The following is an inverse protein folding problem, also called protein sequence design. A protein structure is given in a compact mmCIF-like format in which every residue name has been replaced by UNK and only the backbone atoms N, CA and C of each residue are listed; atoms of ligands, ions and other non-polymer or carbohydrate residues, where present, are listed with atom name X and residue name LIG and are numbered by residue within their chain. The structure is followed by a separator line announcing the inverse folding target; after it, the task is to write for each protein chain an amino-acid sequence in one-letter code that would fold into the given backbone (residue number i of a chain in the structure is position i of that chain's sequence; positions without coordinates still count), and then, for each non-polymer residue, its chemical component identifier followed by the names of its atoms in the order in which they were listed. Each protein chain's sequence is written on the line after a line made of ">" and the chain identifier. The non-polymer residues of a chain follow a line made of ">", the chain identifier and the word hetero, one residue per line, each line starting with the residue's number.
data_IF_051036437989
#
_entry.id   IF_051036437989
#
_cell.length_a   1.000
_cell.length_b   1.000
_cell.length_c   1.000
_cell.angle_alpha   90.00
_cell.angle_beta   90.00
_cell.angle_gamma   90.00
#
_symmetry.space_group_name_H-M   'P 1'
#
loop_
_entity.id
_entity.type
_entity.pdbx_description
1 polymer ?
#
# COMPACT_ATOMS: atom_id res chain seq x y z
N UNK A 1 -5.57 13.60 10.49
CA UNK A 1 -6.33 13.08 11.11
C UNK A 1 -6.84 11.89 10.88
N UNK A 2 -7.43 11.06 12.07
CA UNK A 2 -7.96 9.91 12.29
C UNK A 2 -9.33 9.69 12.21
N UNK A 3 -9.92 8.86 11.30
CA UNK A 3 -10.93 8.75 10.44
C UNK A 3 -11.47 7.22 10.96
N UNK A 4 -12.45 7.15 12.30
CA UNK A 4 -13.23 5.52 12.55
C UNK A 4 -14.57 5.12 12.21
N UNK A 5 -14.22 4.10 11.34
CA UNK A 5 -15.93 3.86 10.64
C UNK A 5 -15.95 2.19 11.66
N UNK A 6 -17.26 2.44 12.29
CA UNK A 6 -17.61 1.48 13.22
C UNK A 6 -18.98 0.91 12.63
N UNK A 7 -18.61 -0.09 12.38
CA UNK A 7 -20.05 -0.92 12.10
C UNK A 7 -21.07 -1.41 12.71
N UNK A 8 -22.27 -1.41 12.85
CA UNK A 8 -23.22 -1.34 13.91
C UNK A 8 -23.80 -3.00 13.68
N UNK A 9 -23.00 -4.00 12.90
CA UNK A 9 -23.71 -5.10 13.20
C UNK A 9 -22.47 -5.82 12.90
N UNK A 10 -22.22 -7.29 13.02
CA UNK A 10 -20.85 -8.41 13.09
C UNK A 10 -20.97 -8.76 11.81
N UNK A 11 -21.97 -8.38 10.49
CA UNK A 11 -22.09 -9.33 9.63
C UNK A 11 -20.86 -8.28 8.55
N UNK A 12 -20.31 -9.64 8.03
CA UNK A 12 -19.67 -8.97 6.67
C UNK A 12 -20.32 -8.53 5.44
N UNK A 13 -20.24 -7.77 4.95
CA UNK A 13 -21.18 -7.24 3.51
C UNK A 13 -20.59 -6.93 2.56
N UNK A 14 -20.79 -7.44 1.69
CA UNK A 14 -19.68 -7.59 -0.04
C UNK A 14 -20.07 -6.28 -0.30
N UNK A 15 -19.20 -6.22 -1.73
CA UNK A 15 -19.39 -5.24 -2.99
C UNK A 15 -18.65 -6.19 -3.86
N UNK A 16 -19.45 -5.95 -5.03
CA UNK A 16 -19.44 -6.87 -6.23
C UNK A 16 -18.76 -6.10 -7.41
N UNK A 17 -19.09 -4.94 -7.66
CA UNK A 17 -18.29 -3.81 -8.10
C UNK A 17 -17.45 -2.15 -7.29
N UNK A 18 -17.57 -2.29 -6.11
CA UNK A 18 -17.08 -1.41 -5.45
C UNK A 18 -17.94 0.00 -5.25
N UNK A 19 -19.00 -0.13 -6.25
CA UNK A 19 -19.92 1.17 -6.16
C UNK A 19 -20.79 0.81 -4.49
N UNK A 20 -21.12 2.20 -3.95
CA UNK A 20 -21.64 2.63 -3.16
C UNK A 20 -20.86 3.58 -2.16
N UNK A 21 -21.28 3.88 -0.77
CA UNK A 21 -20.39 4.80 -0.33
C UNK A 21 -19.86 3.62 1.47
N UNK A 22 -19.02 3.47 1.62
CA UNK A 22 -18.32 2.51 2.47
C UNK A 22 -16.78 2.69 2.41
N UNK A 23 -16.22 1.79 3.40
CA UNK A 23 -14.92 1.78 3.55
C UNK A 23 -14.97 0.35 3.06
N UNK A 24 -13.91 -0.29 2.13
CA UNK A 24 -13.24 -1.22 1.65
C UNK A 24 -12.24 -2.25 1.58
N UNK A 25 -12.70 -3.29 1.65
CA UNK A 25 -11.07 -4.01 1.89
C UNK A 25 -11.55 -5.02 0.95
N UNK A 26 -10.69 -5.14 0.04
CA UNK A 26 -10.64 -5.89 -0.94
C UNK A 26 -9.31 -6.92 -0.97
N UNK A 27 -9.27 -7.95 -1.65
CA UNK A 27 -8.86 -9.12 -1.77
C UNK A 27 -7.99 -8.56 -2.82
N UNK A 28 -6.56 -9.00 -3.02
CA UNK A 28 -5.60 -8.87 -4.44
C UNK A 28 -6.15 -9.67 -5.79
N UNK A 29 -7.36 -10.53 -5.44
CA UNK A 29 -7.49 -11.58 -6.44
C UNK A 29 -8.83 -11.93 -6.46
N UNK A 30 -9.48 -11.87 -7.70
CA UNK A 30 -11.05 -12.03 -7.66
C UNK A 30 -11.60 -12.90 -7.23
N UNK A 31 -10.96 -13.96 -6.68
CA UNK A 31 -11.70 -15.09 -6.06
C UNK A 31 -12.32 -15.20 -4.73
N UNK A 32 -12.07 -14.01 -4.12
CA UNK A 32 -12.18 -13.73 -2.54
C UNK A 32 -13.34 -12.59 -2.92
N UNK A 33 -14.27 -12.35 -2.15
CA UNK A 33 -15.19 -11.21 -2.11
C UNK A 33 -15.03 -9.92 -1.74
N UNK A 34 -14.89 -8.82 -2.29
CA UNK A 34 -14.54 -7.77 -1.39
C UNK A 34 -15.43 -6.86 -0.03
N UNK A 35 -15.31 -7.18 1.21
CA UNK A 35 -15.57 -6.63 2.41
C UNK A 35 -15.60 -5.07 2.13
N UNK A 36 -16.93 -4.74 2.10
CA UNK A 36 -17.07 -2.94 2.67
C UNK A 36 -17.49 -3.17 3.86
N UNK A 37 -17.50 -2.02 4.91
CA UNK A 37 -18.70 -1.30 5.71
C UNK A 37 -19.00 -0.31 5.41
N UNK A 38 -20.41 -0.48 4.62
CA UNK A 38 -21.55 0.86 4.23
C UNK A 38 -21.37 1.69 5.17
N UNK A 39 -21.18 3.25 4.61
CA UNK A 39 -21.37 4.37 5.76
C UNK A 39 -23.06 4.16 6.32
N UNK A 40 -24.10 3.78 5.46
CA UNK A 40 -25.51 3.99 6.41
C UNK A 40 -25.25 3.08 7.29
N UNK A 41 -24.74 1.48 7.71
CA UNK A 41 -24.47 0.90 8.34
C UNK A 41 -23.59 1.24 9.48
N UNK A 42 -22.88 2.45 9.27
CA UNK A 42 -21.75 2.81 10.41
C UNK A 42 -21.79 4.10 11.06
N UNK A 43 -21.21 4.23 12.24
CA UNK A 43 -21.27 5.21 13.00
C UNK A 43 -19.42 5.52 12.47
N UNK A 44 -19.64 6.87 11.54
CA UNK A 44 -18.40 7.57 11.53
C UNK A 44 -17.68 8.69 13.16
N UNK A 45 -16.83 8.96 13.34
CA UNK A 45 -16.06 9.52 14.12
C UNK A 45 -14.66 10.00 13.30
N UNK A 46 -15.06 11.48 13.60
CA UNK A 46 -13.58 12.05 13.45
C UNK A 46 -12.38 12.61 14.53
N UNK A 47 -11.72 12.65 14.18
CA UNK A 47 -10.64 13.13 15.34
C UNK A 47 -9.32 13.75 14.75
N UNK A 48 -8.85 15.12 15.57
CA UNK A 48 -7.86 15.04 15.07
C UNK A 48 -6.61 14.45 15.98
N UNK A 49 -5.36 13.92 15.52
CA UNK A 49 -4.67 13.02 16.20
C UNK A 49 -3.72 14.06 17.35
N UNK A 50 -4.26 13.81 18.48
CA UNK A 50 -2.72 13.69 19.62
C UNK A 50 -2.65 12.50 20.27
N UNK A 51 -2.21 11.75 19.50
CA UNK A 51 -1.76 10.55 19.80
C UNK A 51 0.06 10.72 20.78
N UNK A 52 0.03 10.64 21.99
CA UNK A 52 1.45 10.55 22.88
C UNK A 52 1.89 9.09 22.37
N UNK A 53 3.17 9.34 21.77
CA UNK A 53 4.08 8.33 21.65
C UNK A 53 4.49 7.27 22.63
N UNK A 54 3.53 6.40 23.14
CA UNK A 54 4.34 5.72 24.47
C UNK A 54 5.01 4.54 24.20
N UNK A 55 6.00 4.91 24.51
CA UNK A 55 7.22 3.62 24.74
C UNK A 55 7.38 2.64 23.32
N UNK A 56 8.89 3.54 22.85
CA UNK A 56 9.67 2.50 21.69
C UNK A 56 9.96 1.13 22.66
N UNK A 57 8.88 0.00 22.40
CA UNK A 57 9.13 -1.42 22.09
C UNK A 57 10.35 -1.74 21.16
N UNK A 58 11.15 -1.59 20.97
CA UNK A 58 12.19 -2.39 20.73
C UNK A 58 12.26 -4.12 20.16
N UNK A 59 11.33 -4.40 19.38
CA UNK A 59 11.20 -4.96 18.81
C UNK A 59 12.65 -6.39 18.04
N UNK A 60 12.93 -7.12 18.93
CA UNK A 60 14.09 -8.72 17.94
C UNK A 60 13.43 -9.01 16.53
N UNK A 61 13.50 -8.77 15.90
CA UNK A 61 13.30 -9.83 14.90
C UNK A 61 14.04 -10.55 14.62
N UNK A 62 14.29 -11.92 14.56
CA UNK A 62 14.57 -13.31 14.55
C UNK A 62 14.50 -13.46 12.76
N UNK A 63 15.06 -12.91 12.16
CA UNK A 63 14.99 -13.46 10.98
C UNK A 63 15.70 -14.94 10.88
N UNK A 64 15.01 -15.80 10.26
CA UNK A 64 15.26 -17.45 10.45
C UNK A 64 15.69 -17.08 9.31
N UNK A 65 17.00 -17.72 8.55
CA UNK A 65 17.75 -17.83 7.33
C UNK A 65 17.22 -18.74 6.37
N UNK A 66 16.21 -19.37 6.59
CA UNK A 66 15.09 -20.72 5.80
C UNK A 66 14.46 -19.50 5.15
N UNK A 67 13.85 -18.73 5.77
CA UNK A 67 13.00 -17.63 4.90
C UNK A 67 13.38 -16.37 3.75
N UNK A 68 14.88 -16.19 4.43
CA UNK A 68 16.23 -15.64 3.67
C UNK A 68 16.46 -16.24 2.31
N UNK A 69 16.51 -17.69 2.56
CA UNK A 69 17.08 -18.66 1.67
C UNK A 69 15.69 -18.70 0.32
N UNK A 70 14.73 -18.93 1.07
CA UNK A 70 13.32 -19.00 0.13
C UNK A 70 13.15 -18.29 -0.76
N UNK A 71 13.08 -16.81 0.14
CA UNK A 71 12.80 -16.12 -1.13
C UNK A 71 13.71 -15.61 -1.75
N UNK A 72 15.22 -15.90 -1.73
CA UNK A 72 16.51 -15.87 -2.59
C UNK A 72 16.16 -16.47 -3.98
N UNK A 73 15.58 -17.74 -3.41
CA UNK A 73 15.10 -18.92 -4.96
C UNK A 73 13.71 -18.30 -5.31
N UNK A 74 12.82 -17.59 -4.64
CA UNK A 74 11.81 -17.08 -5.37
C UNK A 74 12.05 -16.12 -6.58
N UNK A 75 12.66 -15.29 -5.65
CA UNK A 75 13.83 -14.28 -6.89
C UNK A 75 14.25 -14.75 -8.27
N UNK A 76 14.81 -15.73 -8.28
CA UNK A 76 15.78 -16.14 -9.36
C UNK A 76 14.95 -17.14 -9.97
N UNK A 77 13.87 -17.70 -9.23
CA UNK A 77 12.79 -17.81 -10.29
C UNK A 77 11.78 -16.89 -11.49
N UNK A 78 11.75 -15.94 -10.14
CA UNK A 78 11.30 -14.76 -11.31
C UNK A 78 12.09 -14.53 -12.23
N UNK A 79 13.34 -14.13 -12.06
CA UNK A 79 14.38 -13.25 -12.58
C UNK A 79 14.44 -14.75 -14.16
N UNK A 80 14.49 -15.59 -14.06
CA UNK A 80 14.31 -17.12 -15.16
C UNK A 80 13.30 -16.66 -16.02
N UNK A 81 12.20 -17.07 -15.02
CA UNK A 81 10.61 -16.64 -15.55
C UNK A 81 10.44 -15.64 -16.95
N UNK A 82 11.05 -13.93 -16.13
CA UNK A 82 10.97 -13.05 -16.89
C UNK A 82 12.12 -13.18 -18.19
N UNK A 83 13.18 -13.92 -18.52
CA UNK A 83 13.98 -13.94 -19.59
C UNK A 83 13.41 -14.73 -20.34
N UNK A 84 12.52 -15.91 -20.19
CA UNK A 84 11.89 -16.81 -20.86
C UNK A 84 10.49 -16.97 -21.44
N UNK A 85 9.79 -15.63 -20.79
CA UNK A 85 8.15 -15.46 -21.01
C UNK A 85 8.39 -13.70 -21.27
N UNK A 86 6.85 -13.27 -21.92
CA UNK A 86 6.91 -12.10 -22.43
C UNK A 86 6.75 -11.07 -21.38
N UNK A 87 6.94 -11.45 -20.34
CA UNK A 87 6.91 -10.58 -18.96
C UNK A 87 7.77 -9.73 -18.89
N UNK A 88 7.65 -8.28 -18.65
CA UNK A 88 8.30 -7.48 -18.81
C UNK A 88 8.97 -7.33 -16.97
N UNK A 89 7.99 -7.00 -16.12
CA UNK A 89 8.03 -7.22 -14.70
C UNK A 89 7.41 -8.29 -13.58
N UNK A 90 7.65 -8.55 -12.81
CA UNK A 90 7.02 -9.33 -11.55
C UNK A 90 7.13 -9.09 -10.56
N UNK A 91 6.31 -8.59 -9.64
CA UNK A 91 6.37 -8.21 -8.01
C UNK A 91 6.30 -9.59 -7.16
N UNK A 92 7.31 -9.73 -6.58
CA UNK A 92 7.42 -10.67 -5.81
C UNK A 92 7.25 -10.39 -4.03
N UNK A 93 6.24 -11.24 -2.95
CA UNK A 93 6.20 -11.14 -2.02
C UNK A 93 6.56 -11.98 -1.32
N UNK A 94 6.68 -12.19 0.25
CA UNK A 94 6.70 -13.50 1.38
C UNK A 94 5.67 -12.59 2.04
N UNK A 95 5.28 -14.24 2.98
CA UNK A 95 5.13 -13.89 4.25
C UNK A 95 6.05 -14.51 5.35
N UNK A 96 5.76 -13.73 6.58
CA UNK A 96 6.55 -13.77 7.37
C UNK A 96 5.82 -14.04 8.90
N UNK A 97 5.83 -14.59 9.81
CA UNK A 97 5.21 -15.40 11.00
C UNK A 97 6.34 -14.77 12.30
N UNK A 98 6.04 -13.94 13.07
CA UNK A 98 6.48 -13.59 14.25
C UNK A 98 6.10 -13.51 15.52
N UNK A 99 6.74 -14.42 16.26
CA UNK A 99 5.89 -14.11 17.72
C UNK A 99 6.08 -12.93 18.16
N UNK A 100 5.48 -12.36 19.24
CA UNK A 100 5.22 -10.87 19.78
C UNK A 100 4.70 -10.82 21.50
N UNK A 101 5.36 -10.95 22.20
CA UNK A 101 4.85 -10.92 23.72
C UNK A 101 4.94 -9.29 23.75
N UNK A 102 3.65 -9.22 24.86
CA UNK A 102 2.94 -8.23 25.01
C UNK A 102 2.63 -7.34 23.92
N UNK A 103 2.30 -7.83 23.07
CA UNK A 103 1.22 -6.64 21.70
C UNK A 103 -0.09 -5.69 21.54
N UNK A 104 0.81 -4.83 21.86
CA UNK A 104 -0.03 -3.71 21.76
C UNK A 104 -0.84 -2.69 20.60
N UNK A 105 -2.13 -3.43 19.91
CA UNK A 105 -2.42 -3.23 18.52
C UNK A 105 -2.00 -1.12 18.59
N UNK A 106 -2.74 -1.07 19.71
CA UNK A 106 -2.88 0.65 19.46
C UNK A 106 -1.64 1.55 19.44
N UNK A 107 -0.49 1.12 19.95
CA UNK A 107 1.03 1.73 20.52
C UNK A 107 1.50 0.96 18.83
N UNK A 108 1.37 -0.05 18.44
CA UNK A 108 1.50 -0.14 16.77
C UNK A 108 1.17 0.49 15.74
N UNK A 109 -0.18 0.60 15.84
CA UNK A 109 -0.68 1.34 15.06
C UNK A 109 -0.19 2.99 14.85
N UNK A 110 0.16 3.54 16.00
CA UNK A 110 0.24 5.04 16.18
C UNK A 110 1.95 5.06 15.61
N UNK A 111 2.68 4.23 15.72
CA UNK A 111 3.78 3.92 15.53
C UNK A 111 3.96 3.39 14.45
N UNK A 112 2.93 3.27 13.56
CA UNK A 112 2.40 3.45 11.94
C UNK A 112 2.21 4.78 11.27
N UNK A 113 1.40 5.54 11.78
CA UNK A 113 1.22 6.88 11.80
C UNK A 113 2.09 7.59 11.99
N UNK A 114 3.41 7.81 12.92
CA UNK A 114 3.91 8.54 12.91
C UNK A 114 5.39 8.69 12.00
N UNK A 115 5.32 7.02 11.56
CA UNK A 115 6.22 6.79 10.82
C UNK A 115 6.34 6.99 9.24
N UNK A 116 4.88 6.67 8.89
CA UNK A 116 4.26 7.36 7.87
C UNK A 116 3.06 8.05 7.67
N UNK A 117 3.76 9.56 7.65
CA UNK A 117 3.17 10.59 8.27
C UNK A 117 2.14 10.96 6.94
N UNK A 118 2.46 10.59 5.62
CA UNK A 118 2.16 10.94 4.29
C UNK A 118 1.57 9.59 3.67
N UNK A 119 1.32 8.62 4.09
CA UNK A 119 0.94 7.09 4.05
C UNK A 119 -0.90 7.19 4.52
N UNK A 120 -1.75 5.92 3.69
CA UNK A 120 -2.80 5.87 4.57
C UNK A 120 -2.58 4.37 5.24
N UNK A 121 -2.43 4.90 6.70
CA UNK A 121 -2.21 3.92 7.52
C UNK A 121 -3.56 3.92 8.14
N UNK A 122 -4.03 2.42 8.01
CA UNK A 122 -5.25 1.58 8.57
C UNK A 122 -5.44 0.82 9.38
N UNK A 123 -6.41 0.49 10.54
CA UNK A 123 -6.31 -0.56 11.27
C UNK A 123 -7.72 -1.32 11.31
N UNK A 124 -8.06 -2.21 10.42
CA UNK A 124 -9.12 -2.88 10.30
C UNK A 124 -9.41 -4.35 11.36
N UNK A 125 -10.36 -4.39 11.79
CA UNK A 125 -10.80 -5.33 12.59
C UNK A 125 -12.12 -5.67 13.08
N UNK A 126 -12.44 -7.18 12.29
CA UNK A 126 -13.56 -7.88 12.22
C UNK A 126 -13.77 -9.37 12.69
N UNK A 127 -15.09 -10.09 13.48
CA UNK A 127 -14.79 -11.26 14.05
C UNK A 127 -14.36 -12.10 12.90
N UNK A 128 -14.38 -11.96 11.93
CA UNK A 128 -15.33 -13.10 11.32
C UNK A 128 -13.13 -13.29 10.30
N UNK A 129 -12.83 -11.48 9.60
CA UNK A 129 -11.51 -11.50 9.18
C UNK A 129 -10.58 -10.71 9.56
N UNK A 130 -11.01 -11.03 11.15
CA UNK A 130 -9.60 -10.89 11.95
C UNK A 130 -9.57 -9.40 11.99
N UNK A 131 -7.94 -9.19 12.70
CA UNK A 131 -7.22 -7.93 12.79
C UNK A 131 -6.30 -7.67 11.46
N UNK A 132 -5.93 -6.46 10.75
CA UNK A 132 -5.12 -6.26 9.99
C UNK A 132 -4.80 -4.37 10.05
N UNK A 133 -3.63 -4.52 9.91
CA UNK A 133 -2.89 -3.41 9.61
C UNK A 133 -2.00 -3.14 8.66
N UNK A 134 -1.91 -1.84 8.19
CA UNK A 134 -0.75 -1.43 7.90
C UNK A 134 -0.57 0.00 6.87
N UNK A 135 0.29 0.80 6.58
CA UNK A 135 0.58 2.03 5.96
C UNK A 135 0.86 1.85 4.13
N UNK A 136 -0.22 2.38 3.34
CA UNK A 136 0.46 2.18 1.95
C UNK A 136 0.68 3.70 1.51
N UNK A 137 1.99 3.66 1.14
CA UNK A 137 2.52 5.34 0.43
C UNK A 137 1.58 5.64 -0.62
N UNK A 138 1.41 4.47 -1.41
CA UNK A 138 0.87 4.76 -2.90
C UNK A 138 -0.44 4.67 -3.06
N UNK A 139 -1.17 5.46 -3.64
CA UNK A 139 -2.89 5.51 -4.26
C UNK A 139 -2.84 4.72 -5.56
N UNK A 140 -3.39 3.75 -5.92
CA UNK A 140 -4.05 3.61 -7.23
C UNK A 140 -4.92 4.56 -7.81
N UNK A 141 -6.01 5.31 -7.01
CA UNK A 141 -6.93 6.51 -7.76
C UNK A 141 -7.07 7.24 -6.67
N UNK A 142 -7.38 8.43 -7.16
CA UNK A 142 -8.02 9.62 -6.04
C UNK A 142 -8.94 9.84 -7.38
N UNK A 143 -10.14 9.97 -7.02
CA UNK A 143 -11.01 10.67 -7.43
C UNK A 143 -11.97 11.62 -6.78
N UNK A 144 -12.02 13.01 -7.25
CA UNK A 144 -12.51 14.17 -6.54
C UNK A 144 -13.01 14.80 -7.60
N UNK A 145 -14.60 14.62 -7.51
CA UNK A 145 -15.63 15.73 -8.43
C UNK A 145 -15.26 15.06 -9.31
N UNK A 146 -15.04 15.51 -10.59
CA UNK A 146 -14.64 14.92 -12.25
C UNK A 146 -13.53 14.81 -12.56
N UNK A 147 -12.32 14.99 -11.41
CA UNK A 147 -10.66 14.54 -11.45
C UNK A 147 -10.34 13.69 -11.26
N UNK A 148 -9.25 13.37 -11.82
CA UNK A 148 -8.70 11.35 -11.02
C UNK A 148 -7.24 12.07 -10.97
N UNK A 149 -6.54 11.34 -10.05
CA UNK A 149 -5.16 11.02 -10.14
C UNK A 149 -4.89 9.78 -9.33
N UNK A 150 -3.78 9.31 -10.42
CA UNK A 150 -3.34 8.11 -10.32
C UNK A 150 -1.31 8.16 -9.57
N UNK A 151 -1.12 7.27 -9.06
CA UNK A 151 0.38 7.24 -8.26
C UNK A 151 1.06 6.08 -9.20
N UNK A 152 2.15 6.51 -10.19
CA UNK A 152 3.19 5.39 -10.64
C UNK A 152 3.86 5.62 -9.78
N UNK A 153 4.10 4.64 -8.96
CA UNK A 153 5.46 4.37 -7.89
C UNK A 153 6.06 3.12 -7.85
N UNK A 154 7.42 3.29 -8.28
CA UNK A 154 8.15 2.19 -8.65
C UNK A 154 9.43 2.42 -8.07
N UNK A 155 10.56 1.63 -7.80
CA UNK A 155 12.12 1.04 -7.80
C UNK A 155 12.16 2.06 -6.30
N UNK A 156 13.34 1.05 -5.32
CA UNK A 156 13.32 1.13 -4.01
C UNK A 156 15.18 1.59 -3.63
N UNK A 157 15.13 2.40 -3.07
CA UNK A 157 16.43 2.73 -2.70
C UNK A 157 16.15 3.15 -1.11
N UNK A 158 17.20 2.41 -0.20
CA UNK A 158 17.27 2.74 1.02
C UNK A 158 17.51 4.31 1.56
N UNK A 159 16.94 4.65 2.24
CA UNK A 159 16.58 6.44 2.82
C UNK A 159 18.25 6.46 3.38
N UNK A 160 18.83 7.40 3.37
CA UNK A 160 20.62 7.45 4.14
C UNK A 160 20.64 9.26 4.25
N UNK A 161 19.49 9.32 5.21
CA UNK A 161 19.23 10.93 5.33
C UNK A 161 19.13 12.00 3.81
N UNK A 162 19.44 11.78 3.08
CA UNK A 162 19.48 12.49 1.73
C UNK A 162 18.54 12.39 0.36
N UNK A 163 17.74 13.13 0.25
CA UNK A 163 16.62 12.92 -0.77
C UNK A 163 17.08 12.88 -2.10
N UNK A 164 18.07 13.51 -2.26
CA UNK A 164 19.05 13.73 -3.99
C UNK A 164 19.53 12.85 -4.17
N UNK A 165 19.31 11.36 -4.96
CA UNK A 165 19.96 10.11 -5.30
C UNK A 165 20.02 9.95 -6.75
N UNK A 166 21.12 9.41 -6.65
CA UNK A 166 21.22 8.60 -8.00
C UNK A 166 20.11 7.47 -8.34
N UNK A 167 19.71 7.54 -9.24
CA UNK A 167 18.62 6.42 -10.07
C UNK A 167 19.71 5.25 -10.58
N UNK A 168 19.61 4.24 -11.67
CA UNK A 168 19.90 3.64 -12.31
C UNK A 168 19.25 3.41 -13.50
N UNK A 169 19.72 3.05 -14.62
CA UNK A 169 19.33 3.01 -15.51
C UNK A 169 17.66 1.46 -15.20
N UNK A 170 18.52 0.75 -15.17
CA UNK A 170 17.43 -0.32 -14.79
C UNK A 170 15.92 0.16 -13.61
N UNK A 171 16.86 1.13 -12.67
CA UNK A 171 14.96 1.90 -11.73
C UNK A 171 14.54 2.51 -12.68
N UNK A 172 15.29 3.27 -13.49
CA UNK A 172 14.09 4.10 -14.40
C UNK A 172 13.44 3.69 -15.37
N UNK A 173 14.40 2.20 -16.12
CA UNK A 173 12.87 1.28 -17.32
C UNK A 173 11.87 0.82 -16.36
N UNK A 174 12.52 0.22 -14.99
CA UNK A 174 11.08 -0.41 -14.12
C UNK A 174 9.76 0.72 -13.94
N UNK A 175 10.45 1.80 -13.41
CA UNK A 175 9.65 2.98 -13.04
C UNK A 175 8.67 3.54 -14.60
N UNK A 176 9.25 3.24 -15.78
CA UNK A 176 9.06 3.72 -16.73
C UNK A 176 7.68 2.73 -17.01
N UNK A 177 8.26 1.38 -17.30
CA UNK A 177 6.69 0.32 -17.41
C UNK A 177 5.78 0.68 -16.50
N UNK A 178 5.86 1.19 -15.35
CA UNK A 178 4.76 1.49 -14.59
C UNK A 178 4.00 2.44 -15.21
N UNK A 179 4.58 3.87 -15.37
CA UNK A 179 3.95 5.01 -16.07
C UNK A 179 3.04 4.29 -17.26
N UNK A 180 4.04 3.27 -17.87
CA UNK A 180 3.23 3.48 -19.66
C UNK A 180 2.10 2.28 -19.64
N UNK A 181 2.14 1.40 -18.66
CA UNK A 181 0.80 0.41 -18.11
C UNK A 181 -0.12 1.42 -17.96
N UNK A 182 0.20 2.06 -17.04
CA UNK A 182 -0.93 3.08 -16.50
C UNK A 182 -1.66 4.08 -17.46
N UNK A 183 -0.56 4.46 -18.40
CA UNK A 183 -1.33 5.34 -19.60
C UNK A 183 -2.06 4.40 -20.58
N UNK A 184 -1.91 3.12 -20.79
CA UNK A 184 -2.22 2.22 -21.85
C UNK A 184 -3.81 2.08 -21.15
N UNK A 185 -4.10 1.49 -19.60
CA UNK A 185 -4.80 1.86 -19.20
C UNK A 185 -6.08 2.60 -19.19
N UNK A 186 -5.82 3.64 -19.29
CA UNK A 186 -6.54 5.17 -19.21
C UNK A 186 -6.33 5.75 -20.59
N UNK A 187 -6.17 5.17 -22.03
CA UNK A 187 -5.98 5.63 -23.04
C UNK A 187 -7.30 6.09 -23.96
N UNK A 188 -8.64 6.15 -22.83
CA UNK A 188 -9.44 6.88 -23.12
C UNK A 188 -10.45 7.79 -22.41
N UNK A 189 -8.92 8.21 -21.91
CA UNK A 189 -9.44 9.77 -21.29
C UNK A 189 -8.10 10.56 -21.52
N UNK A 190 -7.81 11.86 -21.51
CA UNK A 190 -7.16 13.06 -21.52
C UNK A 190 -6.16 13.04 -20.14
N UNK A 191 -5.11 12.15 -20.39
CA UNK A 191 -3.92 12.23 -19.17
C UNK A 191 -3.08 12.95 -19.33
N UNK A 192 -2.34 13.76 -18.18
CA UNK A 192 -1.53 14.56 -18.11
C UNK A 192 -0.42 12.98 -17.30
N UNK A 193 1.09 13.32 -17.56
CA UNK A 193 2.12 12.69 -16.93
C UNK A 193 2.81 13.98 -16.24
N UNK A 194 3.35 14.19 -15.35
CA UNK A 194 4.26 14.55 -14.47
C UNK A 194 5.16 14.46 -14.42
N UNK A 195 6.79 14.99 -14.02
CA UNK A 195 7.98 14.57 -14.12
C UNK A 195 8.36 13.36 -12.90
N UNK A 196 9.25 12.97 -13.32
CA UNK A 196 9.27 11.30 -12.89
C UNK A 196 10.18 12.38 -11.25
N UNK A 197 9.86 11.60 -9.91
CA UNK A 197 10.31 12.95 -8.67
C UNK A 197 10.56 11.69 -7.82
N UNK A 198 11.90 11.96 -6.41
CA UNK A 198 12.08 11.29 -5.57
C UNK A 198 11.07 11.16 -4.20
N UNK A 199 10.66 10.37 -4.10
CA UNK A 199 9.47 10.81 -2.72
C UNK A 199 10.74 9.48 -1.34
N UNK A 200 10.02 10.12 -0.29
CA UNK A 200 10.56 9.55 0.78
C UNK A 200 8.90 8.45 1.53
N UNK A 201 9.12 7.76 1.25
CA UNK A 201 8.32 6.73 2.38
C UNK A 201 8.53 5.91 3.55
N UNK A 202 8.85 6.34 4.82
CA UNK A 202 9.32 5.98 5.94
C UNK A 202 11.11 6.09 5.79
N UNK A 203 11.54 4.54 5.93
CA UNK A 203 12.54 4.22 5.69
C UNK A 203 13.37 4.42 4.26
N UNK A 204 12.27 4.33 3.17
CA UNK A 204 12.55 3.83 1.83
C UNK A 204 12.26 5.45 0.94
N UNK A 205 13.39 5.32 0.01
CA UNK A 205 13.28 6.20 -1.10
C UNK A 205 12.44 5.55 -2.37
N UNK A 206 11.61 6.14 -3.27
CA UNK A 206 11.05 5.43 -4.88
C UNK A 206 11.01 6.94 -5.73
N UNK A 207 10.80 6.30 -7.09
CA UNK A 207 10.43 7.16 -8.02
C UNK A 207 9.05 7.28 -8.19
N UNK A 208 8.83 8.15 -8.43
CA UNK A 208 7.49 8.73 -8.49
C UNK A 208 6.66 9.94 -10.05
N UNK A 209 5.63 9.15 -10.71
CA UNK A 209 5.37 10.09 -11.61
C UNK A 209 3.75 10.40 -11.00
N UNK A 210 3.05 11.51 -11.15
CA UNK A 210 1.93 11.40 -10.89
C UNK A 210 1.17 11.86 -12.90
N UNK A 211 -0.11 10.87 -12.73
CA UNK A 211 -0.88 11.38 -13.14
C UNK A 211 -2.21 11.48 -13.25
N UNK A 212 -2.73 12.59 -13.95
CA UNK A 212 -4.11 13.31 -13.77
C UNK A 212 -4.84 13.52 -15.23
N UNK A 213 -6.32 13.30 -14.86
CA UNK A 213 -6.99 13.84 -15.90
C UNK A 213 -8.60 14.09 -15.19
N UNK A 214 -9.41 14.39 -16.26
CA UNK A 214 -10.97 14.33 -15.84
C UNK A 214 -11.74 12.91 -16.97
N UNK A 215 -12.92 13.08 -15.93
CA UNK A 215 -13.74 11.82 -16.21
C UNK A 215 -15.14 12.50 -17.00
#
# INVERSE_FOLDING_TARGET
>A
EIIGVFQKDNRLHYSKDLSGNGFIFAPFDDKNNTIVIPYSKARILKCKSEIPVLSKNKKEVVNAEDVKLNHVELVKKGIAYIKNSKLDKVVLSRKEEIEVVDFNILDTFNELCDFYPNAFVYLWSHPISGIWMGASPERLLTVKSNKFKIMALASTQKFNGVLRVEWGEKEREEHQIVIDYIADKMQDYNISTSDTYTVKAGGLLHLRADLEGEI
#
